data_IF_596608105471
#
_entry.id   IF_596608105471
#
_cell.length_a   1.000
_cell.length_b   1.000
_cell.length_c   1.000
_cell.angle_alpha   90.00
_cell.angle_beta   90.00
_cell.angle_gamma   90.00
#
_symmetry.space_group_name_H-M   'P 1'
#
loop_
_entity.id
_entity.type
_entity.pdbx_description
1 polymer ?
#
# COMPACT_ATOMS: atom_id res chain seq x y z
N UNK A 1 -61.86 50.19 25.15
CA UNK A 1 -61.67 50.09 23.74
C UNK A 1 -60.05 49.16 24.99
N UNK A 2 -59.98 48.30 24.33
CA UNK A 2 -59.14 47.66 25.10
C UNK A 2 -58.07 47.01 23.94
N UNK A 3 -56.64 46.90 23.85
CA UNK A 3 -55.96 46.91 22.82
C UNK A 3 -55.37 45.21 22.57
N UNK A 4 -55.77 45.02 22.22
CA UNK A 4 -55.17 43.31 22.36
C UNK A 4 -53.86 43.02 21.74
N UNK A 5 -52.45 42.99 22.13
CA UNK A 5 -51.16 42.79 21.70
C UNK A 5 -51.19 41.32 21.63
N UNK A 6 -50.92 41.31 20.06
CA UNK A 6 -50.89 39.39 19.53
C UNK A 6 -49.15 39.18 19.66
N UNK A 7 -49.02 38.30 20.18
CA UNK A 7 -47.73 37.70 20.31
C UNK A 7 -47.15 36.97 18.93
N UNK A 8 -46.10 37.44 18.62
CA UNK A 8 -45.64 36.50 17.46
C UNK A 8 -45.00 35.24 17.93
N UNK A 9 -45.34 34.16 18.06
CA UNK A 9 -44.40 33.06 17.97
C UNK A 9 -44.01 32.57 16.26
N UNK A 10 -42.52 32.80 16.56
CA UNK A 10 -41.45 32.18 15.10
C UNK A 10 -40.64 31.19 15.42
N UNK A 11 -41.08 29.86 14.17
CA UNK A 11 -40.98 28.69 14.82
C UNK A 11 -38.93 28.70 14.78
N UNK A 12 -38.77 28.53 15.81
CA UNK A 12 -37.37 27.99 16.13
C UNK A 12 -36.77 26.78 15.07
N UNK A 13 -35.99 27.16 14.10
CA UNK A 13 -35.33 26.13 13.03
C UNK A 13 -34.38 25.56 13.31
N UNK A 14 -34.27 24.30 14.18
CA UNK A 14 -32.96 23.41 14.23
C UNK A 14 -32.13 23.25 13.16
N UNK A 15 -31.61 23.83 13.41
CA UNK A 15 -30.11 23.54 12.28
C UNK A 15 -29.61 22.67 12.68
N UNK A 16 -29.95 21.31 11.84
CA UNK A 16 -29.32 19.95 12.56
C UNK A 16 -27.54 19.96 11.13
N UNK A 17 -26.84 20.27 11.98
CA UNK A 17 -25.48 20.22 11.89
C UNK A 17 -25.02 18.71 11.34
N UNK A 18 -25.04 18.13 10.15
CA UNK A 18 -25.14 17.16 10.12
C UNK A 18 -22.93 17.13 10.11
N UNK A 19 -22.24 16.23 10.84
CA UNK A 19 -21.09 15.89 11.13
C UNK A 19 -21.13 14.90 9.96
N UNK A 20 -20.10 15.55 9.04
CA UNK A 20 -19.81 14.98 8.34
C UNK A 20 -18.25 13.89 8.89
N UNK A 21 -18.36 12.49 8.75
CA UNK A 21 -17.46 11.67 9.11
C UNK A 21 -16.28 11.44 8.07
N UNK A 22 -15.26 11.78 7.97
CA UNK A 22 -14.60 11.63 6.75
C UNK A 22 -14.41 10.01 6.70
N UNK A 23 -14.69 9.72 5.35
CA UNK A 23 -14.41 8.57 5.32
C UNK A 23 -13.18 8.03 5.57
N UNK A 24 -12.84 6.96 6.59
CA UNK A 24 -11.41 6.61 6.69
C UNK A 24 -11.31 5.60 5.27
N UNK A 25 -9.85 5.71 5.07
CA UNK A 25 -9.09 4.60 4.05
C UNK A 25 -9.37 3.26 4.46
N UNK A 26 -9.94 2.87 3.88
CA UNK A 26 -10.11 1.15 4.18
C UNK A 26 -8.25 0.35 3.57
N UNK A 27 -7.70 0.10 4.27
CA UNK A 27 -5.93 -0.63 4.50
C UNK A 27 -6.22 -2.11 4.57
N UNK A 28 -7.86 -2.38 4.48
CA UNK A 28 -8.23 -4.13 4.80
C UNK A 28 -7.45 -5.17 3.67
N UNK A 29 -6.85 -5.66 4.02
CA UNK A 29 -6.39 -7.06 3.49
C UNK A 29 -7.46 -7.80 3.46
N UNK A 30 -7.71 -8.16 1.65
CA UNK A 30 -8.40 -8.87 1.32
C UNK A 30 -8.66 -10.56 2.08
N UNK A 31 -9.58 -11.17 2.86
CA UNK A 31 -9.19 -12.14 3.34
C UNK A 31 -9.42 -13.00 2.23
N UNK A 32 -8.54 -14.19 2.01
CA UNK A 32 -8.94 -15.22 1.17
C UNK A 32 -9.07 -15.36 -0.52
N UNK A 33 -8.32 -13.73 -1.07
CA UNK A 33 -8.37 -13.76 -1.81
C UNK A 33 -7.27 -15.04 -2.57
N UNK A 34 -7.65 -15.29 -3.88
CA UNK A 34 -7.08 -15.84 -5.29
C UNK A 34 -6.10 -15.92 -5.58
N UNK A 35 -5.01 -16.47 -5.43
CA UNK A 35 -3.44 -16.24 -5.80
C UNK A 35 -2.29 -16.16 -4.98
N UNK A 36 -1.11 -17.01 -5.62
CA UNK A 36 -0.48 -17.44 -4.69
C UNK A 36 0.75 -16.43 -3.65
N UNK A 37 0.54 -15.10 -4.92
CA UNK A 37 1.29 -13.98 -3.90
C UNK A 37 0.17 -12.89 -3.37
N UNK A 38 -1.36 -13.51 -3.50
CA UNK A 38 -2.32 -12.33 -2.85
C UNK A 38 -1.47 -11.92 -1.10
N UNK A 39 -2.40 -10.80 -0.79
CA UNK A 39 -1.93 -10.08 0.36
C UNK A 39 -2.08 -10.99 1.55
N UNK A 40 -1.41 -11.20 2.47
CA UNK A 40 -1.93 -11.94 4.15
C UNK A 40 -1.37 -10.97 5.06
N UNK A 41 -2.23 -11.08 6.24
CA UNK A 41 -1.20 -10.29 6.99
C UNK A 41 -1.11 -11.99 8.50
N UNK A 42 0.40 -11.60 8.59
CA UNK A 42 0.79 -12.79 9.59
C UNK A 42 1.34 -11.75 10.54
N UNK A 43 1.44 -10.52 10.72
CA UNK A 43 1.86 -9.21 11.86
C UNK A 43 0.81 -9.57 12.59
N UNK A 44 -0.61 -9.56 12.34
CA UNK A 44 -1.69 -8.78 13.52
C UNK A 44 -1.69 -10.08 14.69
N UNK A 45 -1.07 -10.81 14.49
CA UNK A 45 -0.90 -12.50 15.70
C UNK A 45 0.19 -12.23 16.63
N UNK A 46 1.11 -11.30 16.16
CA UNK A 46 2.05 -10.62 16.96
C UNK A 46 1.83 -10.12 18.03
N UNK A 47 2.98 -10.22 19.29
CA UNK A 47 2.99 -9.29 20.43
C UNK A 47 3.15 -8.02 20.24
N UNK A 48 2.08 -7.05 19.90
CA UNK A 48 2.19 -5.91 20.14
C UNK A 48 1.89 -5.45 18.45
N UNK A 49 1.88 -6.46 17.36
CA UNK A 49 1.73 -6.22 15.80
C UNK A 49 -0.07 -5.43 15.79
N UNK A 50 -0.69 -5.76 16.03
CA UNK A 50 -1.91 -5.12 15.35
C UNK A 50 -2.16 -3.78 16.16
N UNK A 51 -1.36 -3.27 16.89
CA UNK A 51 -1.33 -2.09 17.37
C UNK A 51 -0.22 -1.41 16.30
N UNK A 52 0.77 -1.50 16.65
CA UNK A 52 1.57 -0.89 15.78
C UNK A 52 1.31 -0.91 14.13
N UNK A 53 0.01 -1.85 13.74
CA UNK A 53 -0.31 -1.42 11.99
C UNK A 53 -1.21 -0.79 12.17
N UNK A 54 -1.76 -0.39 12.99
CA UNK A 54 -3.25 0.33 13.41
C UNK A 54 -2.65 1.60 13.40
N UNK A 55 -1.62 1.99 14.21
CA UNK A 55 -0.56 3.62 14.71
C UNK A 55 -0.14 4.01 13.15
N UNK A 56 0.38 2.65 12.62
CA UNK A 56 1.00 2.53 10.99
C UNK A 56 -0.02 3.20 10.25
N UNK A 57 -0.97 3.03 10.00
CA UNK A 57 -2.18 2.60 9.16
C UNK A 57 -2.58 3.75 9.80
N UNK A 58 -2.85 4.30 10.49
CA UNK A 58 -3.40 5.87 11.26
C UNK A 58 -2.36 7.06 10.68
N UNK A 59 -1.38 7.29 10.64
CA UNK A 59 -0.54 7.92 10.14
C UNK A 59 -0.55 8.03 8.78
N UNK A 60 -0.34 7.11 7.97
CA UNK A 60 -0.50 6.81 6.50
C UNK A 60 -1.81 7.31 6.02
N UNK A 61 -2.81 6.98 6.54
CA UNK A 61 -4.02 7.61 5.99
C UNK A 61 -4.33 9.71 6.52
N UNK A 62 -3.91 9.72 7.56
CA UNK A 62 -3.80 11.25 7.67
C UNK A 62 -2.10 12.10 7.12
N UNK A 63 -1.54 12.07 6.40
CA UNK A 63 0.03 12.16 6.11
C UNK A 63 0.62 13.13 7.21
N UNK A 64 0.53 11.99 8.48
CA UNK A 64 1.36 12.70 9.52
C UNK A 64 2.39 12.55 9.80
N UNK A 65 3.19 13.12 8.92
CA UNK A 65 4.75 12.83 9.12
C UNK A 65 5.61 12.46 10.67
N UNK A 66 4.98 13.60 11.60
CA UNK A 66 5.95 13.29 12.94
C UNK A 66 5.15 12.18 13.35
N UNK A 67 3.72 11.65 13.33
CA UNK A 67 3.05 10.41 14.06
C UNK A 67 3.66 8.90 13.30
N UNK A 68 4.03 9.15 12.15
CA UNK A 68 5.07 8.24 11.16
C UNK A 68 6.23 8.50 11.53
N UNK A 69 7.03 9.42 12.15
CA UNK A 69 8.55 9.79 12.53
C UNK A 69 8.76 8.94 14.28
N UNK A 70 7.43 9.03 14.67
CA UNK A 70 7.65 8.22 16.33
C UNK A 70 7.31 6.90 16.55
N UNK A 71 7.03 6.12 14.64
CA UNK A 71 7.44 4.70 14.53
C UNK A 71 8.20 4.40 13.76
N UNK A 72 9.18 5.55 13.89
CA UNK A 72 10.62 4.94 13.10
C UNK A 72 11.29 4.80 14.33
N UNK A 73 12.60 3.77 13.84
CA UNK A 73 13.83 3.52 14.72
C UNK A 73 14.84 5.25 14.23
N UNK A 74 15.47 5.43 15.39
CA UNK A 74 16.31 6.21 15.75
C UNK A 74 17.12 5.98 14.40
N UNK A 75 17.86 5.05 13.90
CA UNK A 75 18.96 4.82 12.74
C UNK A 75 18.07 3.74 11.63
N UNK A 76 17.05 4.41 11.73
CA UNK A 76 15.91 4.16 10.17
C UNK A 76 16.76 4.11 8.75
N UNK A 77 17.28 3.41 8.01
CA UNK A 77 17.62 2.81 6.32
C UNK A 77 16.53 3.68 6.17
N UNK A 78 17.05 4.75 4.99
CA UNK A 78 15.51 5.43 4.22
C UNK A 78 16.26 5.04 2.59
N UNK A 79 17.72 5.41 2.74
CA UNK A 79 18.38 5.29 1.27
C UNK A 79 19.95 4.28 1.25
N UNK A 80 20.24 4.17 0.40
CA UNK A 80 21.58 3.40 -0.16
C UNK A 80 22.45 4.81 0.10
N UNK A 81 22.29 5.38 0.18
CA UNK A 81 23.44 7.03 0.11
C UNK A 81 23.59 7.30 1.93
N UNK A 82 23.09 6.84 2.44
CA UNK A 82 23.22 6.90 4.03
C UNK A 82 22.30 7.53 5.00
N UNK A 83 21.35 7.73 4.34
CA UNK A 83 20.43 8.93 5.27
C UNK A 83 19.39 8.38 5.94
N UNK A 84 19.12 9.16 7.62
CA UNK A 84 17.93 8.03 8.50
C UNK A 84 17.87 9.15 9.32
N UNK A 85 17.43 8.23 10.88
CA UNK A 85 16.88 9.32 11.53
C UNK A 85 15.64 9.87 11.67
N UNK A 86 15.60 10.64 12.76
CA UNK A 86 13.80 11.78 12.42
C UNK A 86 13.91 12.41 11.84
N UNK A 87 14.60 13.32 12.18
CA UNK A 87 14.82 14.33 10.65
C UNK A 87 14.69 13.76 9.12
N UNK A 88 15.91 13.32 9.07
CA UNK A 88 15.51 12.52 7.76
C UNK A 88 14.12 12.09 7.26
N UNK A 89 13.50 11.59 7.83
CA UNK A 89 12.11 10.91 8.45
C UNK A 89 11.03 12.10 7.66
N UNK A 90 11.14 12.93 8.63
CA UNK A 90 10.35 14.29 8.46
C UNK A 90 10.67 15.01 7.08
N UNK A 91 12.03 15.47 6.84
CA UNK A 91 11.82 15.95 5.39
C UNK A 91 11.59 14.91 4.19
N UNK A 92 11.72 13.45 4.28
CA UNK A 92 11.58 12.94 3.30
C UNK A 92 9.69 12.79 3.23
N UNK A 93 9.09 13.03 4.07
CA UNK A 93 7.53 13.37 4.25
C UNK A 93 6.91 14.57 4.69
N UNK A 94 7.70 15.81 4.30
CA UNK A 94 7.43 17.10 4.45
C UNK A 94 6.81 17.82 2.68
N UNK A 95 5.86 18.48 3.54
CA UNK A 95 4.77 19.10 2.16
C UNK A 95 4.36 18.42 1.00
N UNK A 96 3.55 17.20 1.47
CA UNK A 96 2.47 16.48 -0.08
C UNK A 96 3.70 15.84 -0.49
N UNK A 97 4.95 15.14 -0.15
CA UNK A 97 5.91 14.38 -0.68
C UNK A 97 5.01 12.71 -1.51
N UNK A 98 5.73 12.85 -2.31
CA UNK A 98 5.10 11.35 -3.40
C UNK A 98 4.76 10.47 -2.42
N UNK A 99 6.20 9.88 -1.49
CA UNK A 99 6.38 9.15 -0.50
C UNK A 99 5.42 8.88 0.19
N UNK A 100 3.79 9.10 0.22
CA UNK A 100 3.19 8.91 1.10
C UNK A 100 2.32 8.30 0.42
N UNK A 101 2.44 8.50 -1.38
CA UNK A 101 1.50 7.47 -2.11
C UNK A 101 2.44 6.09 -2.12
N UNK A 102 3.34 6.10 -2.22
CA UNK A 102 4.16 4.97 -2.10
C UNK A 102 3.97 4.18 -0.30
N UNK A 103 4.08 4.62 0.38
CA UNK A 103 3.58 4.08 1.82
C UNK A 103 1.85 3.43 1.39
N UNK A 104 1.17 4.51 0.92
CA UNK A 104 -0.42 4.17 0.54
C UNK A 104 -0.78 2.95 -0.24
N UNK A 105 0.50 3.03 -0.98
CA UNK A 105 0.35 1.43 -1.76
C UNK A 105 0.67 0.41 -0.99
N UNK A 106 1.15 0.42 0.00
CA UNK A 106 1.50 -0.49 0.42
C UNK A 106 0.77 -1.50 1.39
N UNK A 107 0.28 -0.66 2.60
CA UNK A 107 -0.94 -0.95 3.39
C UNK A 107 -1.91 -1.99 2.98
N UNK A 108 -2.56 -1.69 1.80
CA UNK A 108 -3.78 -3.00 1.64
C UNK A 108 -2.87 -4.13 1.19
N UNK A 109 -1.12 -4.23 0.80
CA UNK A 109 -0.82 -5.28 0.20
C UNK A 109 -0.15 -6.73 1.55
N UNK A 110 -0.56 -6.18 2.42
CA UNK A 110 -0.44 -7.28 3.53
C UNK A 110 0.95 -7.01 4.10
N UNK A 111 0.91 -7.75 5.39
CA UNK A 111 2.33 -7.99 5.92
C UNK A 111 2.95 -9.52 6.13
N UNK A 112 4.12 -9.88 6.06
CA UNK A 112 4.64 -10.84 6.36
C UNK A 112 5.55 -10.67 7.27
N UNK A 113 5.44 -12.03 8.31
CA UNK A 113 6.56 -12.32 9.40
C UNK A 113 7.79 -13.06 8.76
N UNK A 114 9.20 -11.91 8.64
CA UNK A 114 10.42 -12.76 8.81
C UNK A 114 10.91 -13.00 10.09
N UNK A 115 10.88 -14.40 10.16
CA UNK A 115 10.79 -15.57 11.19
C UNK A 115 13.00 -15.25 11.28
N UNK A 116 13.28 -14.85 10.16
CA UNK A 116 14.94 -15.06 10.43
C UNK A 116 15.23 -13.68 10.93
N UNK A 117 14.61 -12.94 10.70
CA UNK A 117 15.17 -11.35 11.51
C UNK A 117 14.16 -10.72 12.37
N UNK A 118 13.04 -11.96 12.62
CA UNK A 118 12.72 -11.15 13.61
C UNK A 118 11.40 -9.98 13.21
N UNK A 119 10.83 -9.56 12.19
CA UNK A 119 11.01 -8.69 11.73
C UNK A 119 9.50 -8.89 10.84
N UNK A 120 8.63 -7.47 10.75
CA UNK A 120 7.35 -7.36 10.03
C UNK A 120 7.76 -6.40 8.83
N UNK A 121 7.20 -7.34 7.51
CA UNK A 121 7.67 -6.77 6.34
C UNK A 121 6.66 -6.49 5.62
N UNK A 122 6.60 -5.14 4.90
CA UNK A 122 5.30 -4.72 4.34
C UNK A 122 5.92 -4.54 2.41
N UNK A 123 5.72 -4.83 1.55
CA UNK A 123 4.70 -5.33 1.24
C UNK A 123 4.53 -7.07 1.30
N UNK A 124 3.51 -8.21 1.73
CA UNK A 124 3.63 -9.33 2.32
C UNK A 124 3.93 -10.24 1.11
N UNK A 125 4.20 -10.13 -0.12
CA UNK A 125 4.49 -10.83 -0.80
C UNK A 125 6.19 -10.46 -0.88
N UNK A 126 6.91 -9.58 -0.52
CA UNK A 126 8.28 -9.18 -0.64
C UNK A 126 9.12 -10.19 0.54
N UNK A 127 8.59 -10.48 1.51
CA UNK A 127 9.07 -11.89 1.80
C UNK A 127 8.71 -12.89 1.42
N UNK A 128 8.19 -13.28 0.37
CA UNK A 128 7.93 -14.66 -0.34
C UNK A 128 8.89 -15.64 -0.98
N UNK A 129 9.73 -16.26 -1.36
CA UNK A 129 10.08 -16.99 -2.40
C UNK A 129 9.95 -17.08 -3.53
N UNK A 130 10.12 -16.12 -4.65
CA UNK A 130 9.53 -15.99 -5.85
C UNK A 130 10.76 -17.39 -7.05
N UNK A 131 11.43 -17.89 -6.12
CA UNK A 131 12.06 -18.93 -7.16
C UNK A 131 13.33 -18.22 -7.94
N UNK A 132 13.64 -18.83 -8.85
CA UNK A 132 14.44 -18.19 -9.74
C UNK A 132 14.03 -17.36 -10.37
N UNK A 133 13.08 -16.29 -10.47
CA UNK A 133 12.76 -15.16 -11.19
C UNK A 133 13.27 -14.08 -10.64
N UNK A 134 13.96 -13.25 -11.84
CA UNK A 134 15.20 -11.90 -11.84
C UNK A 134 14.69 -10.97 -11.51
N UNK A 135 14.77 -10.54 -10.43
CA UNK A 135 13.80 -9.25 -9.62
C UNK A 135 13.67 -8.09 -11.00
N UNK A 136 14.42 -7.56 -11.40
CA UNK A 136 14.69 -6.45 -12.13
C UNK A 136 13.57 -6.98 -13.78
N UNK A 137 13.43 -7.90 -13.78
CA UNK A 137 12.43 -8.20 -14.79
C UNK A 137 10.85 -8.82 -14.41
N UNK A 138 10.83 -8.93 -12.93
CA UNK A 138 9.49 -9.85 -12.43
C UNK A 138 8.49 -9.19 -11.59
N UNK A 139 7.58 -9.01 -11.62
CA UNK A 139 6.53 -8.06 -11.17
C UNK A 139 5.26 -8.87 -10.49
N UNK A 140 4.77 -8.72 -9.22
CA UNK A 140 3.29 -9.27 -8.75
C UNK A 140 2.00 -8.15 -9.69
N UNK A 141 1.20 -9.25 -10.37
CA UNK A 141 -0.11 -8.38 -10.45
C UNK A 141 -0.95 -8.46 -9.11
N UNK A 142 -1.30 -6.89 -9.28
CA UNK A 142 -2.11 -6.49 -7.95
C UNK A 142 -3.57 -6.70 -7.82
N UNK A 143 -3.93 -7.81 -7.38
CA UNK A 143 -5.61 -7.85 -7.81
C UNK A 143 -5.75 -9.26 -8.01
N UNK A 144 -6.97 -9.28 -7.65
CA UNK A 144 -7.97 -10.94 -8.50
C UNK A 144 -8.90 -9.92 -10.09
N UNK A 145 -8.83 -10.89 -10.39
CA UNK A 145 -9.28 -10.66 -12.00
C UNK A 145 -8.39 -9.44 -12.78
N UNK A 146 -7.30 -9.56 -12.40
CA UNK A 146 -6.24 -8.48 -13.29
C UNK A 146 -6.27 -8.99 -14.82
N UNK A 147 -6.95 -8.05 -15.91
CA UNK A 147 -7.11 -8.56 -17.25
C UNK A 147 -5.72 -8.63 -18.00
N UNK A 148 -5.25 -10.13 -18.52
CA UNK A 148 -4.48 -10.25 -19.44
C UNK A 148 -4.53 -9.98 -20.76
N UNK A 149 -4.27 -8.61 -21.69
CA UNK A 149 -5.02 -8.53 -22.78
C UNK A 149 -4.49 -9.01 -24.05
N UNK A 150 -4.82 -9.16 -25.41
CA UNK A 150 -4.48 -9.45 -26.26
C UNK A 150 -3.75 -8.15 -26.90
N UNK A 151 -3.53 -6.89 -26.77
CA UNK A 151 -3.28 -5.57 -27.30
C UNK A 151 -3.19 -4.41 -25.79
N UNK A 152 -2.09 -3.70 -26.04
CA UNK A 152 -2.15 -2.47 -25.08
C UNK A 152 -2.97 -1.53 -25.16
N UNK A 153 -4.09 -1.75 -24.65
CA UNK A 153 -5.37 -1.27 -25.05
C UNK A 153 -6.52 -1.55 -24.28
N UNK A 154 -7.27 -0.67 -23.57
CA UNK A 154 -8.16 -1.09 -22.79
C UNK A 154 -9.69 -1.78 -23.96
N UNK A 155 -9.23 -1.38 -24.92
CA UNK A 155 -10.33 -2.32 -26.07
C UNK A 155 -9.80 -4.06 -26.39
N UNK A 156 -8.58 -4.33 -25.76
CA UNK A 156 -7.65 -5.21 -25.80
C UNK A 156 -8.76 -6.74 -25.82
N UNK A 157 -8.82 -7.77 -26.38
CA UNK A 157 -9.61 -9.02 -26.10
C UNK A 157 -8.83 -9.19 -24.71
N UNK A 158 -9.40 -10.05 -23.65
CA UNK A 158 -9.21 -10.74 -22.63
C UNK A 158 -8.78 -12.16 -22.99
N UNK A 159 -6.92 -12.48 -22.85
CA UNK A 159 -6.80 -13.73 -23.18
C UNK A 159 -6.13 -14.88 -21.71
N UNK A 160 -6.81 -13.99 -20.61
CA UNK A 160 -6.50 -14.70 -19.09
C UNK A 160 -6.80 -13.58 -18.22
N UNK A 161 -7.59 -13.86 -17.38
CA UNK A 161 -7.60 -13.54 -15.85
C UNK A 161 -6.37 -13.40 -15.01
N UNK A 162 -5.62 -13.00 -13.99
CA UNK A 162 -4.61 -12.87 -13.35
C UNK A 162 -5.04 -12.56 -12.29
N UNK A 163 -4.57 -13.35 -10.97
CA UNK A 163 -4.99 -13.62 -9.89
C UNK A 163 -3.68 -13.14 -9.13
N UNK A 164 -2.77 -12.59 -8.53
CA UNK A 164 -2.09 -12.28 -7.66
C UNK A 164 -0.26 -13.08 -8.11
N UNK A 165 -0.27 -12.35 -9.51
CA UNK A 165 0.36 -13.62 -9.83
C UNK A 165 1.94 -13.46 -10.44
N UNK A 166 3.23 -13.73 -10.42
CA UNK A 166 4.54 -13.58 -10.77
C UNK A 166 3.84 -13.35 -12.41
N UNK A 167 4.95 -12.31 -12.48
CA UNK A 167 4.83 -12.41 -14.46
C UNK A 167 6.41 -11.62 -14.85
N UNK A 168 6.64 -12.33 -15.95
CA UNK A 168 8.02 -11.26 -16.51
C UNK A 168 7.22 -10.00 -16.92
N UNK A 169 8.15 -9.22 -17.10
CA UNK A 169 8.00 -7.84 -18.35
C UNK A 169 9.06 -7.56 -19.07
N UNK A 170 8.86 -7.72 -20.46
CA UNK A 170 9.44 -7.31 -21.37
C UNK A 170 9.88 -6.17 -21.64
N UNK A 171 11.13 -5.84 -21.65
CA UNK A 171 11.67 -4.02 -22.28
C UNK A 171 11.46 -4.08 -23.48
N UNK A 172 10.34 -3.90 -23.75
CA UNK A 172 9.66 -4.12 -25.39
C UNK A 172 8.63 -2.40 -25.06
N UNK A 173 8.80 -1.69 -26.22
CA UNK A 173 8.27 -0.20 -26.54
C UNK A 173 6.67 -0.56 -26.49
N UNK A 174 5.91 -0.37 -26.00
CA UNK A 174 4.38 -0.50 -26.65
C UNK A 174 3.63 1.00 -27.03
N UNK A 175 2.56 1.12 -27.85
CA UNK A 175 1.88 2.24 -28.37
C UNK A 175 1.45 2.68 -27.24
N UNK A 176 0.75 2.47 -25.74
CA UNK A 176 0.11 3.09 -24.84
C UNK A 176 1.44 2.49 -23.97
N UNK A 177 1.89 3.58 -23.62
CA UNK A 177 2.64 3.36 -22.12
C UNK A 177 2.07 3.46 -20.62
N UNK A 178 0.62 3.21 -20.40
CA UNK A 178 -0.28 2.83 -19.34
C UNK A 178 0.00 1.12 -19.03
N UNK A 179 0.64 0.31 -20.14
CA UNK A 179 0.23 -0.65 -20.58
C UNK A 179 1.98 -1.47 -20.30
N UNK A 180 2.50 -2.88 -20.34
CA UNK A 180 3.78 -3.62 -20.03
C UNK A 180 2.93 -4.60 -21.08
N UNK A 181 4.21 -5.56 -21.80
CA UNK A 181 4.50 -6.53 -22.88
C UNK A 181 4.61 -7.09 -21.34
N UNK A 182 3.86 -8.35 -21.36
CA UNK A 182 4.47 -9.54 -19.88
C UNK A 182 3.94 -11.01 -20.90
N UNK A 183 4.78 -11.78 -20.10
CA UNK A 183 4.53 -13.31 -19.88
C UNK A 183 4.47 -13.78 -18.10
N UNK A 184 3.10 -14.77 -18.17
CA UNK A 184 2.97 -15.62 -17.19
C UNK A 184 3.97 -16.63 -16.81
N UNK A 185 4.51 -16.62 -15.44
CA UNK A 185 5.12 -17.38 -15.23
C UNK A 185 4.77 -18.69 -15.20
N UNK A 186 5.41 -19.65 -15.41
CA UNK A 186 4.93 -21.06 -15.30
C UNK A 186 3.73 -21.03 -16.26
N UNK A 187 3.77 -20.61 -17.33
CA UNK A 187 3.12 -20.92 -18.13
C UNK A 187 3.22 -20.19 -19.47
N UNK A 188 2.33 -20.69 -20.60
CA UNK A 188 2.22 -20.19 -22.27
C UNK A 188 1.41 -18.94 -22.64
N UNK A 189 0.73 -17.84 -21.32
CA UNK A 189 0.51 -17.29 -21.89
C UNK A 189 1.13 -15.70 -21.93
N UNK A 190 0.98 -15.46 -23.00
CA UNK A 190 1.66 -13.63 -23.19
C UNK A 190 0.46 -12.58 -23.50
N UNK A 191 0.71 -11.14 -23.22
CA UNK A 191 -0.31 -10.10 -23.35
C UNK A 191 0.45 -9.08 -22.86
N UNK A 192 -0.87 -8.16 -22.50
CA UNK A 192 -0.15 -6.82 -22.15
C UNK A 192 -1.26 -6.56 -20.64
N UNK A 193 -0.18 -6.39 -19.72
CA UNK A 193 -1.07 -5.22 -18.47
C UNK A 193 -0.95 -4.21 -17.86
N UNK A 194 -2.00 -3.42 -17.61
CA UNK A 194 -1.73 -2.28 -16.76
C UNK A 194 -0.61 -2.21 -15.67
N UNK A 195 0.20 -0.72 -16.19
CA UNK A 195 1.21 -0.72 -14.85
C UNK A 195 0.26 -0.16 -13.98
N UNK A 196 -0.42 -0.06 -13.86
CA UNK A 196 -0.85 0.21 -12.30
C UNK A 196 -1.89 -0.83 -11.56
N UNK A 197 -1.56 -2.04 -12.27
CA UNK A 197 -2.24 -3.60 -11.83
C UNK A 197 -0.25 -4.08 -11.28
N UNK A 198 0.66 -3.67 -11.76
CA UNK A 198 1.96 -4.50 -11.04
C UNK A 198 2.66 -3.54 -10.09
N UNK A 199 3.47 -4.38 -9.51
CA UNK A 199 4.42 -3.94 -8.50
C UNK A 199 5.57 -4.23 -8.52
N UNK A 200 6.81 -4.21 -9.15
CA UNK A 200 8.06 -4.75 -8.97
C UNK A 200 8.27 -5.18 -7.15
N UNK A 201 9.40 -5.63 -7.22
CA UNK A 201 9.94 -6.33 -5.87
C UNK A 201 11.09 -4.89 -5.68
N UNK A 202 11.49 -4.67 -6.22
CA UNK A 202 12.23 -3.14 -6.06
C UNK A 202 11.55 -2.03 -5.75
N UNK A 203 10.35 -2.11 -6.01
CA UNK A 203 9.82 -0.84 -5.23
C UNK A 203 9.74 -0.36 -3.52
N UNK A 204 9.12 0.33 -3.31
CA UNK A 204 9.14 1.17 -1.93
C UNK A 204 8.58 -0.38 -0.93
N UNK A 205 9.63 -0.39 -0.09
CA UNK A 205 9.11 -1.63 1.39
C UNK A 205 9.86 -1.14 2.41
N UNK A 206 8.80 -1.59 3.34
CA UNK A 206 9.07 -1.03 5.05
C UNK A 206 9.69 -2.25 5.95
N UNK A 207 10.42 -2.62 6.40
CA UNK A 207 10.33 -3.13 7.86
C UNK A 207 10.36 -2.57 8.83
N UNK A 208 10.08 -3.44 10.35
CA UNK A 208 10.27 -2.85 11.37
C UNK A 208 10.42 -4.18 12.29
N UNK A 209 11.12 -4.11 13.27
CA UNK A 209 11.65 -4.88 14.58
C UNK A 209 11.31 -4.33 15.88
N UNK A 210 11.28 -5.05 16.95
CA UNK A 210 11.40 -4.91 18.07
C UNK A 210 12.32 -4.33 18.36
N UNK A 211 12.66 -2.96 19.08
CA UNK A 211 13.93 -2.21 20.09
C UNK A 211 13.18 -2.11 21.14
N UNK A 212 13.91 -2.41 22.41
CA UNK A 212 13.71 -2.40 23.50
C UNK A 212 11.66 -2.48 23.83
N UNK A 213 11.28 -3.47 23.42
CA UNK A 213 10.33 -4.18 23.46
C UNK A 213 9.09 -3.26 22.41
N UNK A 214 9.34 -2.50 22.02
CA UNK A 214 8.25 -1.46 20.93
C UNK A 214 8.95 -1.73 19.58
N UNK A 215 7.61 -2.19 18.94
CA UNK A 215 7.63 -2.05 17.04
C UNK A 215 8.43 -0.85 16.88
N UNK A 216 9.51 -0.64 16.12
CA UNK A 216 9.96 0.51 15.01
C UNK A 216 10.12 0.17 14.15
N UNK A 217 9.87 1.36 13.19
CA UNK A 217 10.32 0.93 11.19
C UNK A 217 11.75 1.11 11.38
N UNK A 218 12.47 0.14 10.81
CA UNK A 218 14.00 -0.48 11.04
C UNK A 218 14.40 0.59 8.88
N UNK A 219 13.81 0.34 8.42
CA UNK A 219 13.73 0.72 6.92
C UNK A 219 12.37 0.81 6.26
N UNK A 220 12.38 2.01 5.08
CA UNK A 220 11.46 2.34 4.28
C UNK A 220 12.09 2.68 3.03
N UNK A 221 12.33 1.74 1.85
CA UNK A 221 13.33 1.73 0.87
C UNK A 221 12.92 1.65 -0.68
N UNK A 222 13.34 1.62 -1.99
CA UNK A 222 13.29 1.07 -2.71
C UNK A 222 14.29 0.75 -3.58
N UNK A 223 14.81 -0.50 -4.43
CA UNK A 223 15.83 -0.95 -4.55
C UNK A 223 16.35 -2.13 -4.27
N UNK A 224 17.49 -2.47 -4.39
CA UNK A 224 18.59 -3.76 -3.98
C UNK A 224 19.43 -3.15 -3.26
#
# INVERSE_FOLDING_TARGET
>A
MCLVRRAWQGPLALLLLALAVPASASFAVPPNAPGQYAPRDECSDKEGGAAFLAALKSAVARRDAEAFADLTSPDIFLDFGGGGGREAVLDMFRGGSDKWKELYAIMPLGCAWDEDNSALVLPWFFNQDLGDADPYSTMVTLGSEVPLLSRPSRRGRVVKMLNWQLIHVYEVEVDDPGYRTVAVIDSNYEGHVRIAKLRSQLDYRLRAAKQDGKWLITSFIAGD
#
